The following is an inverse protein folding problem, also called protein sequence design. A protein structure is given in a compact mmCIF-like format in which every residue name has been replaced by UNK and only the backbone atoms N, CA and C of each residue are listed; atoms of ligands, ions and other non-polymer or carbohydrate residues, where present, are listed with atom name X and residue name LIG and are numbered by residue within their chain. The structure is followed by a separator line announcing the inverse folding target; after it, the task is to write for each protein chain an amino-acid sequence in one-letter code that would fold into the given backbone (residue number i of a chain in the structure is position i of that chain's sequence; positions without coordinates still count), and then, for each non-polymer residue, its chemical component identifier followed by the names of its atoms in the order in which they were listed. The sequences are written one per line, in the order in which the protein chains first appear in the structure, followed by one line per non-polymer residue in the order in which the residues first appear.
data_IF_492343598308
#
_entry.id   IF_492343598308
#
_cell.length_a   1.000
_cell.length_b   1.000
_cell.length_c   1.000
_cell.angle_alpha   90.00
_cell.angle_beta   90.00
_cell.angle_gamma   90.00
#
_symmetry.space_group_name_H-M   'P 1'
#
loop_
_entity.id
_entity.type
_entity.pdbx_description
1 polymer ?
#
# COMPACT_ATOMS: atom_id res chain seq x y z
N UNK A 1 -15.61 -2.18 -10.41
CA UNK A 1 -15.03 -2.66 -8.89
C UNK A 1 -13.55 -3.00 -9.60
N UNK A 2 -13.29 -3.46 -10.29
CA UNK A 2 -11.43 -3.71 -10.80
C UNK A 2 -10.66 -2.61 -11.43
N UNK A 3 -11.32 -1.77 -11.94
CA UNK A 3 -10.94 -0.56 -12.53
C UNK A 3 -11.07 0.24 -11.29
N UNK A 4 -11.95 0.73 -10.42
CA UNK A 4 -11.55 1.49 -9.26
C UNK A 4 -10.57 1.14 -8.14
N UNK A 5 -10.45 -0.47 -8.66
CA UNK A 5 -9.01 -0.15 -7.93
C UNK A 5 -7.83 0.13 -8.41
N UNK A 6 -7.68 -0.10 -9.57
CA UNK A 6 -6.18 0.14 -10.44
C UNK A 6 -6.43 1.86 -10.28
N UNK A 7 -7.60 2.55 -10.24
CA UNK A 7 -7.41 3.99 -10.20
C UNK A 7 -6.98 3.84 -8.88
N UNK A 8 -7.39 3.73 -7.67
CA UNK A 8 -6.44 3.71 -6.53
C UNK A 8 -5.30 3.95 -6.03
N UNK A 9 -4.83 2.13 -6.61
CA UNK A 9 -3.58 2.28 -6.79
C UNK A 9 -2.64 3.03 -7.08
N UNK A 10 -2.91 3.66 -8.44
CA UNK A 10 -2.33 5.03 -9.36
C UNK A 10 -2.17 6.05 -8.29
N UNK A 11 -3.42 6.64 -7.34
CA UNK A 11 -3.47 7.58 -6.52
C UNK A 11 -2.65 7.32 -5.28
N UNK A 12 -2.51 5.85 -4.82
CA UNK A 12 -1.45 5.64 -3.76
C UNK A 12 -0.04 6.07 -4.08
N UNK A 13 0.20 5.33 -5.40
CA UNK A 13 1.55 5.62 -5.83
C UNK A 13 2.26 7.21 -6.29
N UNK A 14 0.92 8.12 -6.53
CA UNK A 14 1.07 9.44 -6.78
C UNK A 14 1.24 10.10 -5.34
N UNK A 15 0.88 9.73 -4.33
CA UNK A 15 0.43 10.13 -2.78
C UNK A 15 2.00 10.16 -2.10
N UNK A 16 2.51 8.91 -2.67
CA UNK A 16 4.22 8.60 -1.76
C UNK A 16 4.76 8.94 -2.76
N UNK A 17 4.61 9.67 -3.55
CA UNK A 17 6.02 10.46 -4.48
C UNK A 17 5.48 12.05 -4.25
N UNK A 18 4.30 12.31 -3.97
CA UNK A 18 4.25 14.15 -3.67
C UNK A 18 4.87 14.20 -2.33
N UNK A 19 4.84 12.84 -1.47
CA UNK A 19 5.31 12.89 0.15
C UNK A 19 6.67 12.43 0.25
N UNK A 20 7.71 12.64 -0.84
CA UNK A 20 8.76 12.12 -0.86
C UNK A 20 9.04 10.74 -0.31
N UNK A 21 8.33 9.92 0.00
CA UNK A 21 8.10 8.28 0.55
C UNK A 21 8.66 7.65 -0.63
N UNK A 22 8.54 7.81 -2.16
CA UNK A 22 9.12 7.37 -3.09
C UNK A 22 10.28 6.64 -3.17
N UNK A 23 10.46 5.17 -3.28
CA UNK A 23 12.28 5.26 -3.48
C UNK A 23 12.77 4.78 -4.63
N UNK A 24 13.89 5.15 -5.29
CA UNK A 24 14.71 4.69 -6.49
C UNK A 24 14.77 3.18 -6.14
N UNK A 25 15.11 2.90 -5.12
CA UNK A 25 16.36 1.62 -5.30
C UNK A 25 15.13 0.74 -4.02
N UNK A 26 15.22 -0.47 -4.86
CA UNK A 26 14.32 -1.55 -3.67
C UNK A 26 15.37 -2.15 -2.72
N UNK A 27 14.42 -2.54 -1.34
CA UNK A 27 15.11 -2.64 -0.21
C UNK A 27 15.97 -4.46 -0.66
N UNK A 28 16.72 -4.89 -0.37
CA UNK A 28 17.50 -5.96 -0.28
C UNK A 28 16.77 -7.15 -0.39
N UNK A 29 16.56 -8.22 -1.10
CA UNK A 29 15.46 -9.63 -1.24
C UNK A 29 15.51 -10.28 0.09
N UNK A 30 16.29 -10.07 1.18
CA UNK A 30 16.07 -10.77 2.65
C UNK A 30 14.78 -9.98 3.07
N UNK A 31 14.79 -8.67 2.59
CA UNK A 31 13.72 -8.06 3.44
C UNK A 31 12.45 -7.89 3.04
N UNK A 32 12.34 -7.99 1.56
CA UNK A 32 11.01 -8.04 0.72
C UNK A 32 10.66 -9.82 1.32
N UNK A 33 11.46 -10.94 1.72
CA UNK A 33 11.17 -12.24 2.01
C UNK A 33 10.47 -11.95 3.46
N UNK A 34 10.30 -10.99 3.87
CA UNK A 34 9.62 -11.77 5.41
C UNK A 34 7.82 -12.41 5.37
N UNK A 35 8.04 -12.93 6.97
CA UNK A 35 6.88 -13.31 6.51
C UNK A 35 6.46 -12.69 7.33
N UNK A 36 6.11 -11.78 8.12
CA UNK A 36 5.63 -11.12 9.10
C UNK A 36 4.18 -9.96 8.40
N UNK A 37 3.25 -9.47 9.10
CA UNK A 37 2.49 -8.81 8.86
C UNK A 37 3.03 -7.70 7.92
N UNK A 38 2.60 -7.45 6.74
CA UNK A 38 2.85 -5.63 6.26
C UNK A 38 4.53 -5.84 6.66
N UNK A 39 5.20 -6.96 6.69
CA UNK A 39 6.73 -6.79 6.91
C UNK A 39 7.28 -6.17 7.94
N UNK A 40 6.69 -5.56 9.07
CA UNK A 40 7.50 -4.45 9.92
C UNK A 40 7.85 -4.68 10.44
N UNK A 41 8.87 -5.87 10.23
CA UNK A 41 10.25 -6.01 10.77
C UNK A 41 11.41 -5.42 9.77
N UNK A 42 10.97 -5.80 8.75
CA UNK A 42 12.09 -5.68 7.84
C UNK A 42 11.63 -4.51 6.79
N UNK A 43 11.04 -3.45 6.63
CA UNK A 43 10.47 -2.57 5.95
C UNK A 43 9.58 -1.39 6.52
N UNK A 44 9.96 -0.26 6.27
CA UNK A 44 8.96 1.11 6.49
C UNK A 44 7.61 0.67 5.77
N UNK A 45 6.00 0.89 6.17
CA UNK A 45 4.85 0.87 5.21
C UNK A 45 5.15 1.59 4.06
N UNK A 46 5.84 2.73 3.87
CA UNK A 46 5.87 3.16 2.03
C UNK A 46 6.84 2.14 1.83
N UNK A 47 7.73 1.39 2.33
CA UNK A 47 8.33 0.28 1.18
C UNK A 47 7.09 -0.94 1.24
N UNK A 48 6.59 -1.27 2.04
CA UNK A 48 5.79 -2.73 1.97
C UNK A 48 4.76 -1.79 0.98
N UNK A 49 4.35 -0.97 0.60
CA UNK A 49 3.14 -0.21 -0.17
C UNK A 49 3.99 -0.47 -1.52
N UNK A 50 5.10 0.25 -1.73
CA UNK A 50 5.50 0.18 -2.86
C UNK A 50 5.88 -0.82 -3.56
N UNK A 51 6.88 -1.73 -3.04
CA UNK A 51 7.58 -3.06 -3.46
C UNK A 51 6.53 -4.11 -3.15
N UNK A 52 5.66 -4.84 -2.49
CA UNK A 52 4.79 -5.82 -2.18
C UNK A 52 3.52 -4.75 -2.18
N UNK A 53 2.50 -4.57 -1.68
CA UNK A 53 1.12 -4.47 -2.31
C UNK A 53 0.80 -4.09 -3.53
N UNK A 54 1.42 -2.38 -3.90
CA UNK A 54 1.25 -1.87 -5.44
C UNK A 54 1.66 -3.27 -6.43
N UNK A 55 2.45 -3.84 -6.46
CA UNK A 55 3.00 -4.79 -7.48
C UNK A 55 2.43 -5.78 -7.17
N UNK A 56 1.82 -6.62 -6.27
CA UNK A 56 1.01 -7.52 -5.83
C UNK A 56 -0.46 -7.13 -6.88
N UNK A 57 -1.07 -6.23 -6.37
CA UNK A 57 -2.15 -5.85 -6.99
C UNK A 57 -2.91 -5.90 -8.45
N UNK A 58 -1.57 -4.84 -8.78
CA UNK A 58 -1.22 -4.75 -10.39
C UNK A 58 -1.30 -6.11 -10.63
N UNK A 59 -0.77 -7.31 -10.25
CA UNK A 59 -0.34 -8.32 -11.22
C UNK A 59 -1.85 -9.22 -10.65
N UNK A 60 -2.35 -8.97 -9.59
CA UNK A 60 -3.62 -9.76 -9.63
C UNK A 60 -4.58 -9.29 -10.71
N UNK A 61 -4.64 -7.83 -10.98
CA UNK A 61 -5.52 -6.93 -11.40
C UNK A 61 -5.66 -7.41 -13.00
N UNK A 62 -4.06 -7.74 -13.74
CA UNK A 62 -3.90 -8.09 -14.79
C UNK A 62 -3.88 -10.04 -14.96
N UNK A 63 -3.69 -10.48 -14.22
CA UNK A 63 -4.10 -11.43 -14.55
C UNK A 63 -5.51 -12.21 -14.32
N UNK A 64 -6.32 -11.40 -13.94
CA UNK A 64 -8.17 -11.51 -13.47
C UNK A 64 -8.01 -12.85 -12.38
N UNK A 65 -7.15 -12.70 -11.39
CA UNK A 65 -6.89 -13.32 -10.37
C UNK A 65 -7.87 -12.50 -9.13
N UNK A 66 -8.06 -13.31 -8.22
CA UNK A 66 -9.44 -13.02 -7.18
C UNK A 66 -8.51 -11.73 -6.19
N UNK A 67 -9.34 -10.69 -6.12
CA UNK A 67 -8.38 -9.68 -5.16
C UNK A 67 -8.52 -10.13 -4.04
N UNK A 68 -7.69 -9.80 -2.20
CA UNK A 68 -7.85 -10.12 -1.59
C UNK A 68 -9.30 -9.68 -0.68
N UNK A 69 -9.57 -10.22 -0.01
CA UNK A 69 -11.39 -10.23 0.96
C UNK A 69 -11.45 -9.54 1.68
N UNK A 70 -9.94 -9.19 2.26
CA UNK A 70 -9.65 -8.83 4.00
C UNK A 70 -8.66 -7.85 3.57
N UNK A 71 -8.32 -6.62 3.43
CA UNK A 71 -6.86 -5.08 3.80
C UNK A 71 -7.57 -4.23 4.84
N UNK A 72 -6.73 -4.10 5.24
CA UNK A 72 -6.76 -3.29 6.57
C UNK A 72 -5.00 -2.29 6.36
N UNK A 73 -4.97 -1.48 5.82
CA UNK A 73 -3.84 -0.75 5.78
C UNK A 73 -4.06 0.45 6.89
N UNK A 74 -5.30 0.95 6.66
CA UNK A 74 -5.18 2.23 7.08
C UNK A 74 -4.81 2.05 8.80
N UNK A 75 -5.11 1.35 9.34
CA UNK A 75 -5.04 1.54 10.76
C UNK A 75 -2.96 1.57 11.36
N UNK A 76 -2.37 0.90 10.51
CA UNK A 76 -1.08 0.50 10.30
C UNK A 76 -0.74 1.67 9.43
N UNK A 77 -1.30 2.72 8.64
CA UNK A 77 -1.12 4.01 8.27
C UNK A 77 -0.74 4.87 9.17
N UNK A 78 -2.09 4.74 9.67
CA UNK A 78 -2.72 6.15 11.02
C UNK A 78 -1.01 5.75 12.20
N UNK A 79 -0.92 4.51 12.40
CA UNK A 79 0.04 4.19 13.46
C UNK A 79 1.54 5.04 12.90
N UNK A 80 1.54 4.52 11.94
CA UNK A 80 3.28 4.86 11.35
C UNK A 80 3.26 6.10 10.91
N UNK A 81 2.11 7.43 10.81
CA UNK A 81 2.07 8.61 10.70
C UNK A 81 2.10 9.37 11.97
N UNK A 82 1.68 8.71 12.91
CA UNK A 82 1.42 9.48 14.04
C UNK A 82 2.18 10.17 14.67
N UNK A 83 2.29 11.49 14.50
CA UNK A 83 3.44 12.84 15.40
C UNK A 83 4.06 13.21 14.19
N UNK A 84 3.76 12.30 11.98
CA UNK A 84 4.89 13.16 11.67
C UNK A 84 3.93 14.90 11.31
N UNK A 85 4.98 15.12 10.84
CA UNK A 85 4.93 16.66 10.20
C UNK A 85 4.16 16.24 8.67
N UNK A 86 4.25 15.43 7.98
CA UNK A 86 4.17 15.15 7.05
C UNK A 86 2.43 15.46 6.47
N UNK A 87 1.69 16.16 5.47
CA UNK A 87 0.56 16.08 4.75
C UNK A 87 -0.29 14.77 4.26
N UNK A 88 -0.03 13.79 5.00
CA UNK A 88 -0.70 12.39 4.97
C UNK A 88 -2.20 12.18 4.76
N UNK A 89 -2.89 13.11 5.26
CA UNK A 89 -4.49 12.93 5.10
C UNK A 89 -4.94 12.92 3.44
N UNK A 90 -4.12 12.85 2.31
CA UNK A 90 -4.21 12.11 0.72
C UNK A 90 -4.27 11.03 0.90
N UNK A 91 -2.84 10.53 1.60
CA UNK A 91 -2.54 9.14 1.18
C UNK A 91 -3.60 8.32 2.16
N UNK A 92 -3.74 8.96 3.24
CA UNK A 92 -4.67 8.09 4.48
C UNK A 92 -6.04 7.77 3.61
N UNK A 93 -6.69 8.44 3.35
CA UNK A 93 -8.04 9.03 2.70
C UNK A 93 -7.82 7.65 1.27
N UNK A 94 -6.52 7.80 0.72
CA UNK A 94 -6.53 6.37 -0.28
C UNK A 94 -6.22 4.80 0.10
N UNK A 95 -5.72 5.35 0.84
CA UNK A 95 -5.54 3.99 1.86
C UNK A 95 -6.46 3.50 2.14
N UNK A 96 -7.74 4.12 3.07
CA UNK A 96 -9.20 3.87 3.47
C UNK A 96 -10.11 3.71 2.10
N UNK A 97 -10.09 3.89 0.81
CA UNK A 97 -10.70 4.07 -0.22
C UNK A 97 -9.91 2.73 -0.52
N UNK A 98 -9.01 2.27 -0.40
CA UNK A 98 -8.07 0.48 -1.15
C UNK A 98 -9.06 -0.26 -0.32
N UNK A 99 -9.20 0.03 0.80
CA UNK A 99 -9.48 -0.82 2.12
C UNK A 99 -10.74 -1.29 1.88
N UNK A 100 -11.93 -0.20 1.65
CA UNK A 100 -13.22 -0.57 1.56
C UNK A 100 -13.60 -1.03 0.27
N UNK A 101 -12.90 -1.17 -1.36
CA UNK A 101 -12.75 -1.23 -2.17
C UNK A 101 -12.42 -2.98 -2.14
N UNK A 102 -11.58 -3.39 -1.36
CA UNK A 102 -11.29 -4.70 -1.39
C UNK A 102 -11.73 -5.47 -0.46
N UNK A 103 -12.59 -4.99 0.69
CA UNK A 103 -13.11 -4.99 1.98
C UNK A 103 -14.77 -5.89 1.33
N UNK A 104 -14.72 -6.92 0.76
CA UNK A 104 -16.28 -7.44 0.24
C UNK A 104 -17.09 -8.11 1.54
N UNK A 105 -17.89 -7.82 2.24
CA UNK A 105 -18.91 -7.98 3.15
C UNK A 105 -19.51 -9.72 2.79
#
# INVERSE_FOLDING_TARGET
MRTEVAEVLIDIEAQLRQLALWEAVPPPASALASTEPFAVDTLTLPQWLQFIFLPTLYRMLEQGEALPERCAITPMAEEFFRGSSLATAGLLETLARVDALLTVE
#
